data_IF_513597985948
#
_entry.id   IF_513597985948
#
_cell.length_a   1.000
_cell.length_b   1.000
_cell.length_c   1.000
_cell.angle_alpha   90.00
_cell.angle_beta   90.00
_cell.angle_gamma   90.00
#
_symmetry.space_group_name_H-M   'P 1'
#
loop_
_entity.id
_entity.type
_entity.pdbx_description
1 polymer ?
#
# COMPACT_ATOMS: atom_id res chain seq x y z
N UNK A 1 9.66 -9.01 2.02
CA UNK A 1 9.56 -8.66 3.28
C UNK A 1 8.99 -7.07 3.13
N UNK A 2 7.87 -7.48 3.75
CA UNK A 2 6.48 -6.15 3.92
C UNK A 2 7.21 -5.48 5.21
N UNK A 3 8.36 -4.74 4.45
CA UNK A 3 8.71 -3.46 5.56
C UNK A 3 8.88 -1.87 4.79
N UNK A 4 8.40 -1.01 6.09
CA UNK A 4 8.28 0.18 5.21
C UNK A 4 9.62 1.08 4.86
N UNK A 5 8.92 1.78 3.45
CA UNK A 5 9.88 2.43 3.33
C UNK A 5 10.70 3.57 3.51
N UNK A 6 9.50 3.92 4.35
CA UNK A 6 10.31 5.10 5.50
C UNK A 6 10.82 4.93 6.68
N UNK A 7 10.91 4.03 7.33
CA UNK A 7 11.18 3.56 8.57
C UNK A 7 11.77 2.03 8.62
N UNK A 8 11.39 1.07 7.61
CA UNK A 8 12.33 -0.49 7.77
C UNK A 8 11.70 -1.22 8.62
N UNK A 9 10.59 -0.73 9.01
CA UNK A 9 9.82 -1.64 10.35
C UNK A 9 9.01 -2.62 9.92
N UNK A 10 8.57 -3.61 10.01
CA UNK A 10 7.48 -4.28 9.73
C UNK A 10 5.87 -3.81 9.45
N UNK A 11 5.98 -4.21 8.43
CA UNK A 11 4.22 -3.79 8.21
C UNK A 11 3.11 -4.79 8.33
N UNK A 12 1.77 -4.57 8.80
CA UNK A 12 0.89 -5.07 9.61
C UNK A 12 -0.06 -5.37 8.01
N UNK A 13 -0.47 -6.72 8.11
CA UNK A 13 -1.59 -6.84 7.37
C UNK A 13 -2.95 -6.51 7.57
N UNK A 14 -3.46 -5.41 7.61
CA UNK A 14 -5.07 -4.97 8.05
C UNK A 14 -6.41 -5.42 6.81
N UNK A 15 -6.76 -5.86 7.44
CA UNK A 15 -8.28 -6.67 6.47
C UNK A 15 -9.98 -5.52 6.93
N UNK A 16 -10.03 -5.31 6.09
CA UNK A 16 -11.35 -4.41 6.26
C UNK A 16 -12.42 -5.27 5.44
N UNK A 17 -13.62 -4.42 5.85
CA UNK A 17 -14.92 -5.21 5.54
C UNK A 17 -14.60 -4.95 3.99
N UNK A 18 -13.80 -4.07 3.27
CA UNK A 18 -13.98 -4.15 1.63
C UNK A 18 -12.56 -4.45 1.27
N UNK A 19 -11.39 -4.61 1.53
CA UNK A 19 -10.22 -4.10 1.44
C UNK A 19 -9.01 -4.81 2.44
N UNK A 20 -8.07 -5.36 2.11
CA UNK A 20 -6.82 -5.79 2.49
C UNK A 20 -5.47 -4.53 2.07
N UNK A 21 -5.26 -3.97 3.13
CA UNK A 21 -3.92 -2.94 3.58
C UNK A 21 -3.17 -3.35 4.05
N UNK A 22 -1.74 -2.61 3.56
CA UNK A 22 -1.12 -2.60 4.71
C UNK A 22 -0.63 -1.15 5.54
N UNK A 23 -0.41 -1.27 6.61
CA UNK A 23 -0.48 -0.12 7.42
C UNK A 23 1.23 -0.48 8.03
N UNK A 24 1.45 0.96 8.30
CA UNK A 24 2.83 1.06 9.55
C UNK A 24 2.52 1.71 10.79
N UNK A 25 2.51 1.11 11.81
CA UNK A 25 1.78 1.43 12.68
C UNK A 25 3.39 2.24 13.56
N UNK A 26 4.38 2.77 13.06
CA UNK A 26 5.06 4.01 13.25
C UNK A 26 5.20 4.25 12.72
N UNK A 27 4.90 5.03 11.18
CA UNK A 27 4.54 6.09 10.45
C UNK A 27 3.32 6.43 11.04
N UNK A 28 2.68 5.48 11.33
CA UNK A 28 0.90 5.68 11.20
C UNK A 28 0.27 5.81 9.78
N UNK A 29 0.57 5.36 8.52
CA UNK A 29 0.02 5.16 7.40
C UNK A 29 -0.17 4.16 6.82
N UNK A 30 -1.36 4.56 5.67
CA UNK A 30 -1.88 2.90 5.40
C UNK A 30 -0.45 3.03 3.93
N UNK A 31 0.47 1.93 3.98
CA UNK A 31 1.41 1.60 3.21
C UNK A 31 0.76 0.95 1.76
N UNK A 32 1.23 1.68 0.81
CA UNK A 32 1.20 1.21 -0.58
C UNK A 32 1.60 -0.25 -1.03
N UNK A 33 0.55 -1.40 -1.66
CA UNK A 33 1.09 -2.23 -1.75
C UNK A 33 1.72 -1.44 -3.44
N UNK A 34 3.07 -1.61 -3.21
CA UNK A 34 3.57 -1.44 -5.14
C UNK A 34 3.36 -2.46 -5.56
N UNK A 35 2.17 -2.80 -6.27
CA UNK A 35 1.34 -3.33 -7.20
C UNK A 35 2.53 -2.56 -8.36
N UNK A 36 3.59 -3.50 -8.80
CA UNK A 36 4.07 -2.97 -10.09
C UNK A 36 3.23 -2.82 -11.11
N UNK A 37 2.01 -2.79 -11.36
CA UNK A 37 1.10 -2.47 -12.11
C UNK A 37 -0.26 -2.65 -12.00
N UNK A 38 -0.95 -1.60 -11.23
CA UNK A 38 -1.92 -0.99 -10.92
C UNK A 38 -1.95 -0.01 -12.41
N UNK A 39 -2.10 -0.60 -13.52
CA UNK A 39 -2.14 0.27 -14.74
C UNK A 39 -3.38 1.06 -14.50
N UNK A 40 -2.59 2.60 -14.34
CA UNK A 40 -3.17 3.42 -14.58
C UNK A 40 -3.69 3.13 -16.52
N UNK A 41 -5.32 2.87 -16.72
CA UNK A 41 -6.20 3.39 -17.60
C UNK A 41 -6.47 4.51 -17.08
N UNK A 42 -5.97 5.26 -16.76
CA UNK A 42 -6.11 6.55 -16.74
C UNK A 42 -6.69 6.83 -18.35
N UNK A 43 -7.63 6.99 -19.20
CA UNK A 43 -8.05 7.76 -20.08
C UNK A 43 -7.48 8.55 -20.27
N UNK A 44 -6.22 8.86 -21.14
CA UNK A 44 -6.40 9.39 -22.57
C UNK A 44 -7.09 9.26 -23.92
N UNK A 45 -8.19 10.37 -23.54
CA UNK A 45 -9.30 10.25 -24.16
C UNK A 45 -8.50 11.53 -24.97
N UNK A 46 -8.24 11.72 -26.02
CA UNK A 46 -8.04 12.84 -27.69
C UNK A 46 -6.72 12.61 -27.54
#
# INVERSE_FOLDING_TARGET
>A
MNTCPCCRERLICQVSRSRIYWFCPHCWQEMPIQKGMQQQKKNYIS
#
